data_IF_964536541289
#
_entry.id   IF_964536541289
#
_cell.length_a   1.000
_cell.length_b   1.000
_cell.length_c   1.000
_cell.angle_alpha   90.00
_cell.angle_beta   90.00
_cell.angle_gamma   90.00
#
_symmetry.space_group_name_H-M   'P 1'
#
loop_
_entity.id
_entity.type
_entity.pdbx_description
1 polymer ?
#
# COMPACT_ATOMS: atom_id res chain seq x y z
N UNK A 1 0.28 -16.58 -4.03
CA UNK A 1 0.87 -15.08 -3.44
C UNK A 1 1.57 -15.21 -2.11
N UNK A 2 2.94 -14.43 -2.26
CA UNK A 2 3.61 -13.99 -0.88
C UNK A 2 3.74 -12.79 -0.37
N UNK A 3 3.74 -12.81 0.71
CA UNK A 3 3.77 -11.45 1.30
C UNK A 3 4.31 -11.35 2.51
N UNK A 4 4.98 -10.20 2.89
CA UNK A 4 6.76 -9.96 3.63
C UNK A 4 5.62 -8.92 4.26
N UNK A 5 6.24 -8.24 5.79
CA UNK A 5 5.70 -7.28 6.29
C UNK A 5 7.05 -6.87 7.53
N UNK A 6 7.77 -6.17 7.57
CA UNK A 6 8.54 -5.89 8.52
C UNK A 6 8.94 -4.57 8.83
N UNK A 7 9.40 -3.40 9.53
CA UNK A 7 9.51 -2.35 9.46
C UNK A 7 11.28 -2.18 9.74
N UNK A 8 11.17 -0.98 8.67
CA UNK A 8 13.06 -0.38 8.49
C UNK A 8 12.64 0.94 8.49
N UNK A 9 13.56 1.75 9.18
CA UNK A 9 14.15 2.94 9.48
C UNK A 9 12.37 3.62 9.57
N UNK A 10 11.79 3.40 10.46
CA UNK A 10 10.15 4.00 11.16
C UNK A 10 9.62 3.68 9.81
N UNK A 11 9.77 2.74 9.11
CA UNK A 11 8.47 2.76 8.05
C UNK A 11 8.10 1.40 7.73
N UNK A 12 7.23 0.38 7.52
CA UNK A 12 6.28 -0.77 7.71
C UNK A 12 6.44 -0.79 6.08
N UNK A 13 7.37 -1.63 6.07
CA UNK A 13 7.54 -2.33 4.48
C UNK A 13 6.56 -3.95 4.09
N UNK A 14 6.32 -3.58 3.02
CA UNK A 14 5.07 -5.02 2.96
C UNK A 14 5.44 -5.03 0.98
N UNK A 15 5.69 -6.70 1.26
CA UNK A 15 6.40 -6.79 -0.36
C UNK A 15 5.20 -7.68 -0.69
N UNK A 16 4.49 -7.61 -1.55
CA UNK A 16 4.09 -9.11 -2.61
C UNK A 16 4.98 -9.45 -3.64
N UNK A 17 5.27 -10.92 -3.75
CA UNK A 17 5.24 -11.62 -4.83
C UNK A 17 4.55 -12.41 -5.32
N UNK A 18 4.71 -13.10 -6.51
CA UNK A 18 3.72 -14.07 -7.21
C UNK A 18 2.59 -13.20 -7.37
N UNK A 19 1.18 -13.97 -8.43
CA UNK A 19 -0.03 -13.54 -8.54
C UNK A 19 -0.60 -13.16 -7.83
N UNK A 20 -0.95 -11.53 -7.53
CA UNK A 20 -1.86 -11.20 -6.25
C UNK A 20 -3.21 -11.05 -6.90
N UNK A 21 -4.21 -10.78 -6.12
CA UNK A 21 -5.56 -10.56 -6.06
C UNK A 21 -5.49 -9.67 -5.65
N UNK A 22 -6.90 -8.62 -5.53
CA UNK A 22 -7.56 -7.45 -4.61
C UNK A 22 -8.06 -8.03 -3.07
N UNK A 23 -8.40 -9.56 -3.27
CA UNK A 23 -8.54 -10.05 -1.89
C UNK A 23 -7.33 -10.59 -1.17
N UNK A 24 -5.97 -11.03 -1.71
CA UNK A 24 -4.57 -10.69 -1.30
C UNK A 24 -4.26 -9.83 -0.99
N UNK A 25 -4.34 -8.36 -1.27
CA UNK A 25 -4.28 -7.07 -0.92
C UNK A 25 -4.72 -6.65 0.15
N UNK A 26 -6.03 -6.83 0.62
CA UNK A 26 -7.20 -6.64 1.53
C UNK A 26 -6.77 -7.42 2.76
N UNK A 27 -6.31 -9.25 2.80
CA UNK A 27 -6.25 -9.68 3.57
C UNK A 27 -4.58 -9.23 4.70
N UNK A 28 -3.57 -8.85 3.46
CA UNK A 28 -2.36 -8.27 3.90
C UNK A 28 -2.53 -6.75 4.92
N UNK A 29 -3.61 -5.76 4.24
CA UNK A 29 -4.14 -4.98 5.25
C UNK A 29 -4.66 -5.10 6.83
N UNK A 30 -5.19 -6.17 6.41
CA UNK A 30 -5.95 -6.33 7.51
C UNK A 30 -4.35 -6.95 8.39
N UNK A 31 -4.00 -7.86 8.05
CA UNK A 31 -2.61 -8.54 8.63
C UNK A 31 -1.73 -7.21 9.44
N UNK A 32 -1.36 -6.59 8.49
CA UNK A 32 -0.81 -5.18 8.63
C UNK A 32 -1.43 -4.47 10.14
N UNK A 33 -2.52 -4.42 10.01
CA UNK A 33 -3.27 -2.99 10.96
C UNK A 33 -3.49 -4.01 12.45
N UNK A 34 -3.69 -5.59 12.14
CA UNK A 34 -3.93 -6.26 13.59
C UNK A 34 -2.14 -6.16 14.23
N UNK A 35 -1.31 -6.41 13.31
CA UNK A 35 -0.03 -6.53 13.75
C UNK A 35 0.98 -5.07 14.24
N UNK A 36 0.59 -4.10 13.48
CA UNK A 36 0.99 -2.64 14.06
C UNK A 36 -0.37 -1.94 14.61
N UNK A 37 -0.76 -1.59 15.81
CA UNK A 37 -1.69 -1.08 16.47
C UNK A 37 -1.65 0.32 16.63
N UNK A 38 -0.28 1.01 16.57
CA UNK A 38 0.48 2.00 16.97
C UNK A 38 0.69 2.22 15.64
N UNK A 39 0.05 2.66 14.52
CA UNK A 39 0.58 3.32 13.25
C UNK A 39 1.13 4.66 13.50
N UNK A 40 0.51 5.51 14.51
CA UNK A 40 1.45 6.78 14.37
C UNK A 40 2.64 7.08 14.91
N UNK A 41 3.12 6.16 15.42
CA UNK A 41 4.88 6.14 15.88
C UNK A 41 5.54 5.67 14.38
N UNK A 42 5.20 5.09 13.69
CA UNK A 42 5.64 5.22 12.09
C UNK A 42 5.47 6.29 11.17
N UNK A 43 6.49 6.84 10.11
CA UNK A 43 6.63 7.59 9.16
C UNK A 43 5.53 7.01 8.44
N UNK A 44 5.86 6.17 7.99
CA UNK A 44 4.52 5.94 6.50
C UNK A 44 4.34 4.37 6.16
N UNK A 45 3.90 4.04 5.13
CA UNK A 45 4.04 2.35 4.33
C UNK A 45 4.38 2.52 3.35
N UNK A 46 5.52 1.45 2.87
CA UNK A 46 5.74 1.42 1.79
C UNK A 46 5.49 -0.27 1.47
N UNK A 47 4.11 -0.15 0.45
CA UNK A 47 4.01 -1.56 -0.34
C UNK A 47 4.74 -1.59 -1.76
N UNK A 48 5.52 -2.33 -2.10
CA UNK A 48 6.23 -3.03 -3.15
C UNK A 48 5.72 -4.22 -3.84
N UNK A 49 5.17 -3.92 -4.97
CA UNK A 49 4.90 -4.83 -6.13
C UNK A 49 5.51 -5.39 -6.99
N UNK A 50 6.84 -4.83 -6.94
CA UNK A 50 8.43 -5.09 -8.11
C UNK A 50 8.17 -6.58 -8.37
N UNK A 51 7.95 -7.44 -7.52
CA UNK A 51 8.14 -8.65 -7.64
C UNK A 51 6.64 -9.68 -8.27
N UNK A 52 5.36 -9.07 -8.22
CA UNK A 52 4.32 -9.55 -8.38
C UNK A 52 3.84 -9.13 -9.41
N UNK A 53 2.84 -9.79 -9.74
CA UNK A 53 1.43 -9.88 -10.42
C UNK A 53 0.38 -9.67 -10.78
N UNK A 54 -0.26 -8.71 -10.82
CA UNK A 54 -1.68 -8.17 -10.55
C UNK A 54 -2.92 -9.07 -11.26
N UNK A 55 -3.80 -9.14 -11.06
CA UNK A 55 -4.01 -10.19 -11.84
C UNK A 55 -5.66 -9.17 -12.14
N UNK A 56 -5.53 -8.96 -13.60
CA UNK A 56 -6.14 -7.69 -14.07
C UNK A 56 -7.73 -7.80 -13.88
N UNK A 57 -7.88 -9.16 -14.35
CA UNK A 57 -9.68 -9.84 -13.82
C UNK A 57 -10.03 -9.57 -13.12
N UNK A 58 -9.58 -9.32 -12.24
CA UNK A 58 -10.47 -9.50 -10.22
C UNK A 58 -10.04 -7.96 -10.03
N UNK A 59 -10.02 -7.16 -10.32
CA UNK A 59 -9.68 -5.92 -10.32
C UNK A 59 -10.99 -4.93 -10.05
N UNK A 60 -11.51 -5.52 -8.28
CA UNK A 60 -12.90 -4.46 -7.99
C UNK A 60 -11.83 -3.93 -7.26
N UNK A 61 -11.14 -2.53 -7.75
CA UNK A 61 -10.83 -1.32 -7.12
C UNK A 61 -11.69 -0.63 -6.37
N UNK A 62 -13.03 -0.62 -6.17
CA UNK A 62 -14.09 -0.25 -5.19
C UNK A 62 -13.99 -1.12 -4.09
N UNK A 63 -13.93 -2.08 -4.24
CA UNK A 63 -14.11 -2.91 -2.78
C UNK A 63 -12.71 -2.51 -1.86
N UNK A 64 -11.67 -2.23 -2.69
CA UNK A 64 -10.06 -2.08 -2.14
C UNK A 64 -10.51 -0.31 -1.11
N UNK A 65 -11.24 0.31 -2.23
CA UNK A 65 -11.48 1.85 -1.96
C UNK A 65 -12.40 1.86 -0.52
N UNK A 66 -13.24 0.65 -0.49
CA UNK A 66 -14.33 1.25 0.44
C UNK A 66 -13.61 0.78 1.74
N UNK A 67 -12.96 -0.58 1.74
CA UNK A 67 -12.13 -1.24 2.95
C UNK A 67 -11.39 -0.43 3.48
N UNK A 68 -10.51 0.41 2.77
CA UNK A 68 -9.86 1.59 3.18
C UNK A 68 -10.31 2.61 3.87
N UNK A 69 -11.72 3.52 3.30
CA UNK A 69 -12.36 4.48 4.05
C UNK A 69 -12.62 3.84 5.24
N UNK A 70 -12.64 2.81 5.44
CA UNK A 70 -13.06 2.04 7.25
C UNK A 70 -11.56 2.32 8.05
N UNK A 71 -10.35 2.86 7.52
CA UNK A 71 -9.30 2.84 8.03
C UNK A 71 -9.29 4.12 8.23
N UNK A 72 -9.77 5.17 7.86
CA UNK A 72 -9.07 6.35 7.47
C UNK A 72 -8.40 6.95 8.82
N UNK A 73 -9.19 6.93 9.76
CA UNK A 73 -8.62 7.61 11.10
C UNK A 73 -6.94 7.21 11.48
N UNK A 74 -6.88 5.95 11.20
CA UNK A 74 -5.93 4.96 11.16
C UNK A 74 -4.64 5.52 10.49
N UNK A 75 -4.24 5.91 9.23
CA UNK A 75 -4.26 5.87 7.89
C UNK A 75 -3.56 7.00 7.87
N UNK A 76 -4.82 8.21 8.02
CA UNK A 76 -5.03 9.38 6.80
C UNK A 76 -3.35 10.56 7.49
N UNK A 77 -2.63 10.52 8.96
CA UNK A 77 -1.50 10.57 8.99
C UNK A 77 -0.37 10.15 8.59
N UNK A 78 -0.24 9.17 7.90
CA UNK A 78 0.79 8.51 7.30
C UNK A 78 0.73 8.20 5.74
N UNK A 79 1.88 8.23 5.19
CA UNK A 79 2.06 8.55 3.98
C UNK A 79 2.34 6.96 3.72
N UNK A 80 1.75 6.46 2.53
CA UNK A 80 1.66 5.38 2.07
C UNK A 80 2.11 5.56 0.50
N UNK A 81 3.30 4.81 0.53
CA UNK A 81 3.90 4.50 -1.20
C UNK A 81 3.32 3.55 -1.39
N UNK A 82 3.40 3.68 -2.95
CA UNK A 82 3.31 2.15 -3.75
C UNK A 82 4.14 1.78 -4.66
N UNK A 83 5.23 0.78 -4.45
CA UNK A 83 5.91 0.97 -5.57
C UNK A 83 5.64 0.17 -6.62
N UNK A 84 5.79 -0.16 -7.97
CA UNK A 84 5.59 -0.77 -9.20
C UNK A 84 5.70 -0.07 -10.24
N UNK A 85 5.59 -1.10 -11.32
CA UNK A 85 6.03 -1.05 -12.71
C UNK A 85 5.25 0.07 -12.71
N UNK A 86 5.61 0.97 -14.35
CA UNK A 86 5.17 1.92 -14.98
C UNK A 86 3.24 1.68 -15.49
N UNK A 87 3.33 0.60 -15.78
CA UNK A 87 1.65 0.31 -16.26
C UNK A 87 0.81 0.11 -15.30
N UNK A 88 1.26 -0.10 -13.83
CA UNK A 88 0.35 -0.27 -12.72
C UNK A 88 0.06 1.37 -11.95
N UNK A 89 0.33 1.93 -12.45
CA UNK A 89 0.55 3.55 -11.93
C UNK A 89 -0.88 3.96 -11.71
N UNK A 90 -1.64 3.79 -13.49
CA UNK A 90 -2.93 4.41 -13.10
C UNK A 90 -3.92 3.87 -11.87
N UNK A 91 -3.58 2.71 -11.61
CA UNK A 91 -4.67 2.24 -10.84
C UNK A 91 -4.57 2.51 -9.39
N UNK A 92 -2.98 3.31 -8.80
CA UNK A 92 -2.50 3.86 -7.92
C UNK A 92 -2.90 4.92 -7.75
N UNK A 93 -2.97 5.99 -8.61
CA UNK A 93 -3.54 7.61 -9.01
C UNK A 93 -5.15 7.29 -8.63
N UNK A 94 -5.94 6.58 -9.21
CA UNK A 94 -7.01 6.45 -9.23
C UNK A 94 -7.53 5.89 -7.65
N UNK A 95 -7.00 5.46 -7.01
CA UNK A 95 -7.15 5.02 -5.09
C UNK A 95 -6.74 6.03 -4.48
N UNK A 96 -5.90 6.92 -4.89
CA UNK A 96 -5.73 8.32 -3.99
C UNK A 96 -6.48 9.08 -4.71
N UNK A 97 -7.09 9.37 -6.03
CA UNK A 97 -7.87 10.41 -5.96
C UNK A 97 -9.49 9.91 -5.45
N UNK A 98 -9.85 8.65 -5.28
CA UNK A 98 -11.16 8.31 -4.14
C UNK A 98 -10.94 8.27 -3.02
N UNK A 99 -10.08 7.84 -2.06
CA UNK A 99 -9.84 8.39 -0.89
C UNK A 99 -8.42 9.53 -0.81
N UNK A 100 -9.14 10.36 -0.69
CA UNK A 100 -8.77 11.99 -0.61
C UNK A 100 -7.68 12.54 0.84
N UNK A 101 -8.79 11.72 1.62
CA UNK A 101 -8.05 12.17 3.03
C UNK A 101 -6.51 11.07 3.07
N UNK A 102 -6.53 10.17 2.05
CA UNK A 102 -4.77 9.16 2.30
C UNK A 102 -3.91 9.79 1.37
N UNK A 103 -2.84 9.94 2.14
CA UNK A 103 -1.66 10.20 1.11
C UNK A 103 -1.06 9.32 0.63
N UNK A 104 -1.38 8.95 -0.51
CA UNK A 104 -0.89 7.61 -1.47
C UNK A 104 -0.14 7.93 -2.77
N UNK A 105 0.89 8.03 -3.42
CA UNK A 105 1.73 7.61 -4.30
C UNK A 105 2.58 6.87 -4.75
N UNK A 106 2.36 6.80 -6.09
CA UNK A 106 3.40 5.67 -7.15
C UNK A 106 4.68 6.10 -7.03
N UNK A 107 5.10 5.21 -6.68
CA UNK A 107 6.85 5.27 -7.43
C UNK A 107 7.39 3.74 -8.19
N UNK A 108 8.22 3.99 -9.22
CA UNK A 108 8.81 3.23 -9.80
C UNK A 108 10.16 2.20 -9.04
N UNK A 109 10.87 3.21 -8.40
CA UNK A 109 11.62 2.70 -6.64
C UNK A 109 11.59 2.71 -5.65
N UNK A 110 12.44 1.32 -4.67
CA UNK A 110 11.94 1.86 -3.34
C UNK A 110 12.60 2.90 -2.75
N UNK A 111 14.02 3.34 -3.59
CA UNK A 111 14.80 4.63 -3.28
C UNK A 111 13.60 6.17 -3.12
N UNK A 112 13.07 6.12 -4.17
CA UNK A 112 12.02 7.30 -4.34
C UNK A 112 11.19 6.89 -3.18
N UNK A 113 10.49 6.38 -3.06
CA UNK A 113 9.57 5.77 -2.11
C UNK A 113 10.01 6.26 -0.29
N UNK A 114 11.00 5.87 -0.04
CA UNK A 114 11.82 5.92 0.81
C UNK A 114 12.12 7.64 1.11
N UNK A 115 12.56 8.34 0.17
CA UNK A 115 12.57 9.33 0.59
C UNK A 115 11.57 10.20 0.12
N UNK A 116 10.68 10.12 -0.05
CA UNK A 116 9.47 10.90 0.04
C UNK A 116 8.71 11.00 1.75
N UNK A 117 8.92 9.45 2.12
CA UNK A 117 8.11 9.30 3.08
C UNK A 117 8.55 9.99 4.48
N UNK A 118 10.30 9.62 4.09
CA UNK A 118 11.30 10.50 4.75
C UNK A 118 10.82 12.59 5.34
N UNK A 119 10.67 12.92 4.24
CA UNK A 119 10.64 14.07 3.82
C UNK A 119 9.90 14.82 4.72
#
# INVERSE_FOLDING_TARGET
MEVTIHEQNGVIVRRFSGEVCIEDMMESWKLLLSSYTNLREYKGILTSFLDAEIKHEDQNLNVLIEFLKNYLDQLKDLKIAVVMDIPMVTNTIIVGQKVKFLQIKPFSTVEAAMQWIDS
#
